data_IF_703439352050
#
_entry.id   IF_703439352050
#
_cell.length_a   1.000
_cell.length_b   1.000
_cell.length_c   1.000
_cell.angle_alpha   90.00
_cell.angle_beta   90.00
_cell.angle_gamma   90.00
#
_symmetry.space_group_name_H-M   'P 1'
#
loop_
_entity.id
_entity.type
_entity.pdbx_description
1 polymer ?
#
# COMPACT_ATOMS: atom_id res chain seq x y z
N UNK A 1 -5.81 -60.77 20.04
CA UNK A 1 -4.68 -59.66 20.59
C UNK A 1 -4.55 -58.82 19.17
N UNK A 2 -5.06 -58.20 18.84
CA UNK A 2 -5.09 -57.21 17.50
C UNK A 2 -4.44 -55.67 17.58
N UNK A 3 -3.44 -55.60 17.08
CA UNK A 3 -2.44 -54.24 17.04
C UNK A 3 -3.14 -53.28 16.19
N UNK A 4 -3.85 -52.37 17.06
CA UNK A 4 -4.48 -51.41 15.93
C UNK A 4 -3.27 -50.35 15.00
N UNK A 5 -3.50 -50.46 13.56
CA UNK A 5 -2.51 -50.04 13.11
C UNK A 5 -2.56 -48.25 12.96
N UNK A 6 -2.77 -47.67 13.50
CA UNK A 6 -3.65 -45.93 13.47
C UNK A 6 -3.31 -45.32 14.21
N UNK A 7 -1.79 -45.31 13.96
CA UNK A 7 -1.01 -44.33 15.06
C UNK A 7 0.52 -43.62 14.16
N UNK A 8 0.26 -43.52 12.72
CA UNK A 8 1.74 -43.27 12.20
C UNK A 8 1.30 -41.77 11.45
N UNK A 9 0.96 -40.76 12.50
CA UNK A 9 1.27 -39.70 11.66
C UNK A 9 2.51 -38.94 11.19
N UNK A 10 2.38 -38.71 9.90
CA UNK A 10 3.65 -37.98 9.17
C UNK A 10 4.24 -36.83 10.17
N UNK A 11 5.28 -37.18 10.76
CA UNK A 11 6.13 -35.62 11.24
C UNK A 11 6.71 -34.53 10.22
N UNK A 12 6.63 -35.20 9.12
CA UNK A 12 7.94 -34.58 8.13
C UNK A 12 7.07 -33.29 7.73
N UNK A 13 5.83 -33.08 7.83
CA UNK A 13 5.23 -31.76 7.52
C UNK A 13 6.29 -30.74 8.30
N UNK A 14 6.10 -30.75 9.48
CA UNK A 14 6.23 -29.72 10.69
C UNK A 14 7.73 -29.38 10.30
N UNK A 15 8.46 -30.15 9.91
CA UNK A 15 10.11 -29.18 9.47
C UNK A 15 10.28 -28.60 8.41
N UNK A 16 9.26 -28.62 7.54
CA UNK A 16 9.04 -28.29 6.15
C UNK A 16 8.78 -26.46 6.67
N UNK A 17 7.40 -26.52 6.82
CA UNK A 17 6.75 -25.18 7.61
C UNK A 17 7.82 -24.65 8.81
N UNK A 18 8.02 -25.16 9.28
CA UNK A 18 9.43 -24.44 10.30
C UNK A 18 10.21 -23.67 9.78
N UNK A 19 10.58 -24.50 8.54
CA UNK A 19 12.02 -23.94 7.94
C UNK A 19 11.59 -22.80 7.20
N UNK A 20 10.29 -22.79 6.23
CA UNK A 20 9.87 -21.86 5.28
C UNK A 20 9.37 -20.99 6.39
N UNK A 21 8.87 -20.68 7.47
CA UNK A 21 8.24 -19.47 8.55
C UNK A 21 9.80 -18.93 9.04
N UNK A 22 10.55 -19.62 9.30
CA UNK A 22 12.00 -19.04 9.56
C UNK A 22 12.74 -18.39 8.44
N UNK A 23 12.70 -18.61 7.26
CA UNK A 23 12.85 -17.77 6.49
C UNK A 23 12.13 -16.45 6.25
N UNK A 24 10.80 -16.61 5.85
CA UNK A 24 9.86 -15.67 6.17
C UNK A 24 10.49 -14.70 7.24
N UNK A 25 10.32 -14.94 8.19
CA UNK A 25 10.99 -14.00 9.36
C UNK A 25 11.73 -13.83 9.58
N UNK A 26 13.33 -14.14 8.96
CA UNK A 26 14.22 -13.57 8.45
C UNK A 26 13.65 -12.44 7.62
N UNK A 27 13.90 -12.63 6.09
CA UNK A 27 13.49 -11.52 5.03
C UNK A 27 12.60 -10.53 5.74
N UNK A 28 11.77 -10.52 6.35
CA UNK A 28 10.73 -10.08 7.01
C UNK A 28 11.62 -8.87 7.96
N UNK A 29 12.54 -9.60 8.94
CA UNK A 29 13.48 -8.94 9.63
C UNK A 29 14.15 -8.03 9.47
N UNK A 30 14.51 -8.44 8.33
CA UNK A 30 15.51 -7.65 7.35
C UNK A 30 15.16 -6.39 6.68
N UNK A 31 14.29 -7.02 6.57
CA UNK A 31 12.89 -5.22 5.38
C UNK A 31 12.83 -4.48 6.36
N UNK A 32 12.87 -4.75 7.81
CA UNK A 32 12.75 -3.95 8.77
C UNK A 32 13.75 -3.60 9.37
N UNK A 33 14.74 -4.21 9.20
CA UNK A 33 15.90 -3.10 9.88
C UNK A 33 16.28 -2.31 8.60
N UNK A 34 16.34 -2.48 7.22
CA UNK A 34 16.48 -1.77 6.37
C UNK A 34 15.89 -0.82 6.22
N UNK A 35 14.29 -0.32 6.72
CA UNK A 35 13.39 0.33 6.55
C UNK A 35 14.30 1.55 7.57
N UNK A 36 13.94 1.14 8.89
CA UNK A 36 14.73 1.57 9.89
C UNK A 36 15.95 2.26 9.57
N UNK A 37 16.64 1.81 8.73
CA UNK A 37 18.53 2.35 8.21
C UNK A 37 18.08 3.26 7.47
N UNK A 38 16.88 3.36 6.77
CA UNK A 38 16.32 4.40 5.39
C UNK A 38 15.98 5.46 6.18
N UNK A 39 15.21 5.37 7.14
CA UNK A 39 14.71 6.49 7.99
C UNK A 39 15.80 7.30 8.64
N UNK A 40 16.50 6.59 9.16
CA UNK A 40 17.82 7.19 9.71
C UNK A 40 18.52 7.77 9.06
N UNK A 41 18.77 6.91 7.83
CA UNK A 41 19.62 8.14 6.94
C UNK A 41 18.55 9.44 6.44
N UNK A 42 17.54 9.31 6.26
CA UNK A 42 16.78 10.18 5.87
C UNK A 42 16.55 11.55 7.08
N UNK A 43 16.16 11.13 8.03
CA UNK A 43 16.30 11.68 9.47
C UNK A 43 17.44 12.80 9.27
N UNK A 44 19.19 11.92 9.29
CA UNK A 44 19.87 12.72 8.85
C UNK A 44 20.49 13.82 7.89
N UNK A 45 19.85 13.23 6.64
CA UNK A 45 20.32 14.08 5.11
C UNK A 45 18.93 15.20 5.28
N UNK A 46 17.64 14.81 5.67
CA UNK A 46 16.71 15.82 5.33
C UNK A 46 16.93 16.84 6.77
N UNK A 47 16.91 16.50 8.06
CA UNK A 47 17.04 17.25 9.41
C UNK A 47 15.72 17.52 9.55
N UNK A 48 15.91 18.08 10.75
CA UNK A 48 14.32 18.47 11.30
C UNK A 48 14.33 19.91 10.72
N UNK A 49 14.59 19.87 9.69
CA UNK A 49 13.61 21.13 9.31
C UNK A 49 12.16 21.40 8.38
N UNK A 50 12.08 22.58 8.25
CA UNK A 50 10.55 22.76 7.50
C UNK A 50 9.97 21.99 6.61
N UNK A 51 11.28 21.64 5.75
CA UNK A 51 11.10 20.78 4.43
C UNK A 51 10.70 19.00 4.85
N UNK A 52 11.40 19.00 5.60
CA UNK A 52 11.67 17.25 6.88
C UNK A 52 9.59 17.00 6.98
N UNK A 53 9.04 18.27 7.60
CA UNK A 53 7.49 17.93 7.71
C UNK A 53 6.51 18.52 6.84
N UNK A 54 6.71 18.95 6.01
CA UNK A 54 6.15 18.96 4.02
C UNK A 54 5.97 18.07 3.73
N UNK A 55 7.79 17.38 3.60
CA UNK A 55 7.64 16.25 2.92
C UNK A 55 6.75 14.95 3.62
N UNK A 56 6.78 15.09 4.79
CA UNK A 56 6.05 13.91 5.66
C UNK A 56 4.13 13.96 5.05
N UNK A 57 4.01 14.92 5.82
CA UNK A 57 2.49 15.72 5.43
C UNK A 57 2.09 15.40 3.74
N UNK A 58 3.08 15.58 3.21
CA UNK A 58 3.01 15.66 1.78
C UNK A 58 3.12 14.07 1.01
N UNK A 59 3.79 13.27 1.61
CA UNK A 59 4.19 11.39 1.43
C UNK A 59 2.73 10.85 2.05
N UNK A 60 2.41 11.31 3.30
CA UNK A 60 1.63 10.81 3.57
C UNK A 60 0.21 10.25 3.46
N UNK A 61 -0.60 11.38 2.96
CA UNK A 61 -1.43 11.71 2.07
C UNK A 61 -1.36 10.59 1.07
N UNK A 62 -0.99 10.95 -0.41
CA UNK A 62 -1.11 9.90 -1.23
C UNK A 62 -0.95 8.16 -0.59
N UNK A 63 0.02 8.08 0.76
CA UNK A 63 0.08 6.64 1.13
C UNK A 63 -0.75 6.20 1.54
N UNK A 64 -1.40 6.96 2.19
CA UNK A 64 -2.62 6.68 2.83
C UNK A 64 -3.82 5.84 1.70
N UNK A 65 -3.96 6.96 0.65
CA UNK A 65 -4.86 6.40 -0.42
C UNK A 65 -4.30 5.23 -0.69
N UNK A 66 -2.80 4.68 -0.93
CA UNK A 66 -2.61 3.97 -1.45
C UNK A 66 -2.97 3.06 -0.91
N UNK A 67 -2.72 3.08 0.65
CA UNK A 67 -2.76 1.35 1.10
C UNK A 67 -4.55 0.87 1.15
N UNK A 68 -5.27 2.44 1.08
CA UNK A 68 -6.66 1.77 1.06
C UNK A 68 -7.28 0.96 -0.23
N UNK A 69 -6.49 1.63 -1.07
CA UNK A 69 -7.18 1.05 -2.68
C UNK A 69 -6.22 0.18 -3.15
N UNK A 70 -4.80 0.03 -3.47
CA UNK A 70 -3.99 -0.94 -3.73
C UNK A 70 -3.83 -2.43 -2.46
N UNK A 71 -3.83 -2.20 -1.18
CA UNK A 71 -3.39 -3.08 -0.19
C UNK A 71 -4.72 -3.59 0.65
N UNK A 72 -5.70 -2.73 0.72
CA UNK A 72 -6.68 -2.77 1.64
C UNK A 72 -8.12 -3.29 1.23
N UNK A 73 -8.91 -2.86 1.76
CA UNK A 73 -10.51 -3.01 0.83
C UNK A 73 -10.73 -3.70 -0.40
N UNK A 74 -10.17 -2.54 -1.40
CA UNK A 74 -9.95 -3.24 -2.58
C UNK A 74 -9.50 -5.20 -2.98
N UNK A 75 -8.34 -5.38 -2.91
CA UNK A 75 -7.55 -6.30 -2.62
C UNK A 75 -8.89 -7.58 -1.84
N UNK A 76 -9.02 -7.65 -0.72
CA UNK A 76 -10.04 -8.03 0.17
C UNK A 76 -11.33 -8.75 -0.71
N UNK A 77 -11.82 -7.76 -1.71
CA UNK A 77 -12.93 -8.00 -2.25
C UNK A 77 -12.46 -8.65 -3.35
N UNK A 78 -11.81 -7.96 -3.99
CA UNK A 78 -11.08 -8.45 -5.49
C UNK A 78 -10.84 -10.28 -5.77
N UNK A 79 -9.90 -10.45 -4.38
CA UNK A 79 -9.17 -11.98 -4.52
C UNK A 79 -10.21 -12.94 -4.83
N UNK A 80 -11.29 -13.05 -3.98
CA UNK A 80 -12.43 -14.12 -3.49
C UNK A 80 -13.62 -14.41 -5.17
N UNK A 81 -13.43 -13.27 -5.53
CA UNK A 81 -13.96 -12.78 -6.69
C UNK A 81 -13.31 -13.95 -7.72
N UNK A 82 -12.05 -13.30 -8.18
CA UNK A 82 -11.15 -13.51 -9.00
C UNK A 82 -10.94 -15.44 -8.61
N UNK A 83 -10.91 -15.94 -7.62
CA UNK A 83 -10.64 -17.15 -7.23
C UNK A 83 -12.11 -17.81 -7.47
N UNK A 84 -13.44 -17.58 -7.23
CA UNK A 84 -14.68 -18.04 -8.03
C UNK A 84 -14.45 -18.12 -9.54
N UNK A 85 -14.21 -17.45 -9.93
CA UNK A 85 -14.27 -16.90 -11.78
C UNK A 85 -12.84 -18.06 -12.41
N UNK A 86 -12.13 -18.33 -11.51
CA UNK A 86 -11.01 -19.34 -11.61
C UNK A 86 -11.26 -20.62 -12.01
N UNK A 87 -12.51 -21.04 -10.78
CA UNK A 87 -12.70 -22.27 -10.51
C UNK A 87 -13.78 -22.73 -11.58
N UNK A 88 -14.86 -21.60 -11.56
CA UNK A 88 -16.00 -21.83 -12.58
C UNK A 88 -15.89 -21.28 -13.91
N UNK A 89 -15.35 -20.44 -14.39
CA UNK A 89 -15.30 -19.76 -15.38
C UNK A 89 -14.39 -20.32 -16.77
N UNK A 90 -14.33 -19.93 -17.60
CA UNK A 90 -13.50 -20.02 -18.81
C UNK A 90 -12.22 -18.78 -18.68
N UNK A 91 -11.10 -18.96 -19.24
CA UNK A 91 -10.16 -18.13 -19.38
C UNK A 91 -10.57 -16.81 -19.72
N UNK A 92 -11.18 -17.07 -20.92
CA UNK A 92 -11.75 -15.53 -21.54
C UNK A 92 -12.85 -15.24 -20.38
N UNK A 93 -13.60 -15.09 -19.41
CA UNK A 93 -14.66 -14.56 -18.48
C UNK A 93 -13.64 -14.02 -17.84
N UNK A 94 -12.26 -14.62 -16.88
CA UNK A 94 -11.07 -14.27 -15.89
C UNK A 94 -10.78 -12.76 -16.75
N UNK A 95 -10.33 -12.94 -17.90
CA UNK A 95 -10.01 -11.59 -18.65
C UNK A 95 -10.63 -10.99 -18.76
N UNK A 96 -12.16 -11.16 -19.01
CA UNK A 96 -12.92 -9.81 -19.43
C UNK A 96 -12.99 -9.10 -17.92
N UNK A 97 -13.36 -9.92 -16.87
CA UNK A 97 -13.25 -9.54 -15.53
C UNK A 97 -12.34 -8.57 -15.03
N UNK A 98 -11.22 -9.10 -14.93
CA UNK A 98 -9.80 -8.66 -15.16
C UNK A 98 -9.68 -6.91 -15.76
N UNK A 99 -10.01 -7.07 -17.14
CA UNK A 99 -9.93 -5.94 -17.81
C UNK A 99 -10.70 -4.80 -17.11
N UNK A 100 -11.79 -5.54 -17.05
CA UNK A 100 -13.00 -4.61 -16.58
C UNK A 100 -13.14 -3.88 -15.28
N UNK A 101 -12.41 -5.21 -14.26
CA UNK A 101 -12.32 -4.40 -12.65
C UNK A 101 -11.29 -3.17 -12.99
N UNK A 102 -9.84 -3.32 -13.81
CA UNK A 102 -8.58 -2.33 -13.96
C UNK A 102 -9.32 -1.31 -14.45
N UNK A 103 -9.92 -1.59 -15.94
CA UNK A 103 -10.65 -0.40 -16.04
C UNK A 103 -11.17 0.71 -15.31
N UNK A 104 -12.12 0.04 -14.70
CA UNK A 104 -12.94 0.74 -13.67
C UNK A 104 -12.24 1.76 -12.43
N UNK A 105 -11.10 0.83 -12.07
CA UNK A 105 -10.39 1.07 -10.97
C UNK A 105 -9.31 2.46 -11.45
N UNK A 106 -8.98 2.49 -12.74
CA UNK A 106 -7.62 3.24 -13.32
C UNK A 106 -8.67 4.49 -13.56
N UNK A 107 -9.74 4.54 -14.17
CA UNK A 107 -10.73 5.78 -14.30
C UNK A 107 -10.99 6.43 -13.00
N UNK A 108 -11.39 5.52 -12.00
CA UNK A 108 -11.75 6.01 -10.43
C UNK A 108 -10.60 6.87 -9.90
N UNK A 109 -9.32 6.27 -9.98
CA UNK A 109 -8.29 6.83 -9.87
C UNK A 109 -7.59 7.94 -10.31
N UNK A 110 -7.99 7.75 -11.55
CA UNK A 110 -7.67 9.25 -12.30
C UNK A 110 -8.69 10.19 -11.77
N UNK A 111 -9.86 10.10 -12.17
CA UNK A 111 -10.65 10.90 -11.29
C UNK A 111 -10.51 11.36 -9.96
N UNK A 112 -10.54 10.83 -8.96
CA UNK A 112 -9.63 11.20 -7.71
C UNK A 112 -8.38 11.80 -7.89
N UNK A 113 -7.46 11.43 -8.71
CA UNK A 113 -5.99 11.87 -8.58
C UNK A 113 -6.20 13.47 -9.23
N UNK A 114 -7.42 13.40 -10.25
CA UNK A 114 -6.98 14.77 -10.85
C UNK A 114 -8.16 15.81 -9.75
N UNK A 115 -9.13 15.35 -8.81
CA UNK A 115 -9.82 16.10 -7.86
C UNK A 115 -8.69 16.62 -6.86
N UNK A 116 -7.78 15.78 -6.15
CA UNK A 116 -7.08 15.89 -5.37
C UNK A 116 -6.05 16.75 -5.71
N UNK A 117 -5.75 17.16 -6.98
CA UNK A 117 -4.37 17.66 -7.56
C UNK A 117 -5.14 18.73 -7.81
N UNK A 118 -6.42 18.93 -7.86
CA UNK A 118 -7.07 20.55 -8.17
C UNK A 118 -7.31 20.70 -6.90
N UNK A 119 -7.82 20.01 -5.90
CA UNK A 119 -7.96 20.58 -4.14
C UNK A 119 -6.65 20.39 -3.44
N UNK A 120 -5.51 20.30 -4.07
CA UNK A 120 -4.64 20.24 -2.95
C UNK A 120 -4.25 21.01 -1.76
N UNK A 121 -4.69 22.63 -2.01
CA UNK A 121 -4.56 23.70 -0.83
C UNK A 121 -5.82 22.91 0.28
N UNK A 122 -6.90 22.68 -0.02
CA UNK A 122 -7.76 22.08 0.64
C UNK A 122 -7.32 20.74 1.67
N UNK A 123 -6.73 19.55 0.87
CA UNK A 123 -6.03 18.57 1.24
C UNK A 123 -4.87 19.07 1.95
N UNK A 124 -3.75 19.94 2.21
CA UNK A 124 -3.28 20.75 2.92
C UNK A 124 -3.57 21.47 4.47
N UNK A 125 -5.06 21.91 4.10
CA UNK A 125 -5.66 22.96 5.36
C UNK A 125 -6.14 21.25 6.52
N UNK A 126 -6.91 20.11 5.65
CA UNK A 126 -7.27 19.48 6.23
C UNK A 126 -6.02 18.50 7.26
N UNK A 127 -4.83 18.05 6.54
CA UNK A 127 -4.08 17.57 7.37
C UNK A 127 -2.62 18.25 7.82
N UNK A 128 -2.90 19.64 7.92
CA UNK A 128 -2.12 20.42 8.26
C UNK A 128 -2.63 21.66 9.07
N UNK A 129 -3.82 21.92 9.52
CA UNK A 129 -4.44 23.20 9.73
C UNK A 129 -3.85 24.23 10.29
N UNK A 130 -2.40 24.07 11.28
CA UNK A 130 -1.97 25.18 11.70
C UNK A 130 -0.80 25.86 10.56
N UNK A 131 -0.38 25.34 9.71
CA UNK A 131 0.33 25.75 8.94
C UNK A 131 -0.42 26.99 7.72
N UNK A 132 -1.74 27.13 7.60
CA UNK A 132 -2.36 27.48 7.08
C UNK A 132 -2.72 29.22 7.81
N UNK A 133 -2.84 28.98 9.01
CA UNK A 133 -2.64 30.39 9.75
C UNK A 133 -1.34 31.04 10.32
N UNK A 134 0.05 29.87 10.56
CA UNK A 134 0.82 29.86 11.16
C UNK A 134 2.32 30.15 10.28
N UNK A 135 2.02 29.38 9.35
CA UNK A 135 3.53 28.63 8.34
C UNK A 135 2.64 28.60 6.68
N UNK A 136 2.58 30.21 6.04
CA UNK A 136 2.15 29.61 4.92
C UNK A 136 2.78 29.14 4.05
N UNK A 137 4.33 29.49 4.14
CA UNK A 137 5.47 29.11 3.28
C UNK A 137 5.46 27.42 3.37
N UNK A 138 5.12 26.98 4.34
CA UNK A 138 4.82 25.37 4.70
C UNK A 138 3.42 24.85 4.32
N UNK A 139 2.23 25.68 4.38
CA UNK A 139 1.31 25.37 3.57
C UNK A 139 1.25 25.31 2.43
N UNK A 140 2.15 26.48 1.31
CA UNK A 140 1.76 26.46 -0.02
C UNK A 140 3.14 25.23 -0.53
N UNK A 141 4.18 25.65 -0.07
CA UNK A 141 5.10 23.57 -0.57
C UNK A 141 4.55 22.47 0.07
N UNK A 142 3.80 21.96 1.24
CA UNK A 142 2.75 20.95 1.44
C UNK A 142 2.04 20.81 -0.04
N UNK A 143 0.79 21.90 -0.72
CA UNK A 143 0.15 21.86 -1.40
C UNK A 143 0.44 21.24 -2.77
N UNK A 144 2.04 22.36 -3.41
CA UNK A 144 2.53 22.05 -4.33
C UNK A 144 3.10 20.70 -4.36
N UNK A 145 3.64 19.84 -3.18
CA UNK A 145 3.89 19.08 -3.01
C UNK A 145 3.01 17.56 -3.65
N UNK A 146 2.10 17.78 -3.13
CA UNK A 146 0.60 17.07 -2.91
C UNK A 146 0.42 16.86 -4.40
N UNK A 147 0.34 18.03 -5.42
CA UNK A 147 0.67 18.01 -6.98
C UNK A 147 1.81 17.04 -7.15
N UNK A 148 2.67 17.01 -6.91
CA UNK A 148 3.73 16.18 -7.97
C UNK A 148 3.17 15.01 -7.21
N UNK A 149 3.41 14.37 -6.04
CA UNK A 149 3.40 13.22 -5.28
C UNK A 149 2.05 12.24 -6.02
N UNK A 150 0.61 12.93 -5.87
CA UNK A 150 -0.81 12.10 -6.12
C UNK A 150 -0.54 11.39 -7.04
N UNK A 151 -0.36 12.10 -8.53
CA UNK A 151 -0.37 11.00 -9.58
C UNK A 151 1.10 9.71 -9.12
N UNK A 152 1.17 9.53 -8.84
CA UNK A 152 2.06 8.58 -8.25
C UNK A 152 1.36 7.31 -7.96
N UNK A 153 0.42 7.61 -7.16
CA UNK A 153 -0.83 6.79 -6.48
C UNK A 153 -1.34 6.08 -7.75
N UNK A 154 -1.94 6.61 -8.77
CA UNK A 154 -2.29 6.27 -10.24
C UNK A 154 -1.02 5.17 -10.68
N UNK A 155 -0.25 5.13 -10.79
CA UNK A 155 1.26 4.10 -10.96
C UNK A 155 1.19 3.20 -10.34
N UNK A 156 1.02 3.47 -8.58
CA UNK A 156 1.58 2.04 -8.19
C UNK A 156 0.35 1.26 -7.54
N UNK A 157 -0.89 1.85 -8.35
CA UNK A 157 -2.28 1.42 -7.44
C UNK A 157 -2.83 0.50 -8.72
N UNK A 158 -2.33 0.48 -9.97
CA UNK A 158 -2.69 -0.38 -11.34
C UNK A 158 -1.72 -1.86 -11.24
#
# INVERSE_FOLDING_TARGET
MSQDPAQQEPRTKDSGLLRSSGVVSFFTMLSRVMGLARDVVFARVIGADAFADVFFVAFKIPNFFRRLFAEGAFAQAFVPILGEYREKGSQAAVKELVNRVTGTLGITLLGLTLIIVVASPVMAAIFAPKWFFDEPDKFVATADMLRITFPYLLFISM
#
